data_IF_358891220094
#
_entry.id   IF_358891220094
#
_cell.length_a   1.000
_cell.length_b   1.000
_cell.length_c   1.000
_cell.angle_alpha   90.00
_cell.angle_beta   90.00
_cell.angle_gamma   90.00
#
_symmetry.space_group_name_H-M   'P 1'
#
loop_
_entity.id
_entity.type
_entity.pdbx_description
1 polymer ?
#
# COMPACT_ATOMS: atom_id res chain seq x y z
N UNK A 1 19.09 27.21 -1.67
CA UNK A 1 18.48 27.33 -3.01
C UNK A 1 17.81 26.26 -3.98
N UNK A 2 17.20 25.51 -3.54
CA UNK A 2 16.95 23.96 -4.01
C UNK A 2 15.29 23.95 -4.55
N UNK A 3 14.48 24.69 -3.56
CA UNK A 3 12.83 24.83 -4.26
C UNK A 3 12.62 25.34 -5.52
N UNK A 4 13.09 25.50 -6.58
CA UNK A 4 13.17 26.75 -8.14
C UNK A 4 12.79 26.15 -9.15
N UNK A 5 12.70 24.66 -9.06
CA UNK A 5 12.43 23.63 -10.15
C UNK A 5 11.56 23.26 -9.97
N UNK A 6 9.96 23.45 -11.27
CA UNK A 6 9.16 22.39 -11.60
C UNK A 6 9.16 20.94 -11.69
N UNK A 7 8.57 20.21 -11.21
CA UNK A 7 9.14 18.64 -10.94
C UNK A 7 8.38 18.32 -12.76
N UNK A 8 8.58 17.32 -13.59
CA UNK A 8 8.54 16.73 -14.78
C UNK A 8 7.25 16.09 -13.93
N UNK A 9 6.39 15.98 -14.95
CA UNK A 9 4.94 14.98 -14.28
C UNK A 9 5.66 13.40 -13.98
N UNK A 10 7.18 12.94 -14.53
CA UNK A 10 7.38 11.43 -13.73
C UNK A 10 7.52 11.70 -12.51
N UNK A 11 8.90 12.77 -12.41
CA UNK A 11 8.90 12.74 -10.80
C UNK A 11 7.93 13.18 -9.89
N UNK A 12 6.92 13.93 -10.06
CA UNK A 12 5.44 14.23 -9.63
C UNK A 12 4.82 12.71 -9.20
N UNK A 13 4.89 12.14 -10.13
CA UNK A 13 4.31 10.82 -9.89
C UNK A 13 5.29 9.96 -9.56
N UNK A 14 6.55 9.84 -9.69
CA UNK A 14 7.01 8.83 -8.49
C UNK A 14 7.38 9.76 -7.17
N UNK A 15 7.16 10.91 -6.73
CA UNK A 15 7.17 11.19 -5.72
C UNK A 15 5.89 11.38 -5.03
N UNK A 16 4.85 11.27 -5.27
CA UNK A 16 3.46 11.02 -5.05
C UNK A 16 3.85 9.33 -4.63
N UNK A 17 4.09 8.50 -5.86
CA UNK A 17 3.59 7.49 -5.28
C UNK A 17 4.56 6.51 -3.93
N UNK A 18 5.85 7.35 -3.69
CA UNK A 18 6.63 6.83 -2.49
C UNK A 18 6.20 7.60 -1.32
N UNK A 19 5.25 8.85 -1.33
CA UNK A 19 4.74 9.31 -0.03
C UNK A 19 3.53 8.12 -0.11
N UNK A 20 2.62 7.95 -1.04
CA UNK A 20 1.37 7.04 -0.84
C UNK A 20 2.63 5.83 0.11
N UNK A 21 3.29 5.04 -0.71
CA UNK A 21 3.59 3.61 -0.04
C UNK A 21 3.71 3.65 1.01
N UNK A 22 5.23 5.21 1.60
CA UNK A 22 5.39 5.32 3.47
C UNK A 22 3.88 5.15 3.93
N UNK A 23 2.88 6.18 3.42
CA UNK A 23 2.11 6.23 3.98
C UNK A 23 1.02 5.16 4.59
N UNK A 24 0.98 3.66 3.39
CA UNK A 24 0.44 2.74 3.78
C UNK A 24 1.06 2.10 4.03
N UNK A 25 2.41 1.76 4.36
CA UNK A 25 3.36 1.16 5.11
C UNK A 25 2.86 1.33 6.77
N UNK A 26 2.82 2.61 6.78
CA UNK A 26 2.65 3.44 8.09
C UNK A 26 1.31 2.77 8.81
N UNK A 27 0.41 2.65 8.15
CA UNK A 27 -0.59 1.86 8.64
C UNK A 27 -0.61 0.77 8.45
N UNK A 28 -0.32 0.44 7.46
CA UNK A 28 -0.34 -1.42 7.89
C UNK A 28 0.47 -1.19 9.07
N UNK A 29 1.85 -0.82 9.52
CA UNK A 29 2.55 -1.18 10.92
C UNK A 29 1.45 -1.08 12.40
N UNK A 30 0.43 -0.05 12.24
CA UNK A 30 -0.22 0.23 13.25
C UNK A 30 -1.02 -0.93 13.52
N UNK A 31 -2.05 -1.13 11.90
CA UNK A 31 -3.17 -2.23 11.54
C UNK A 31 -2.25 -3.76 12.23
N UNK A 32 -1.15 -3.85 11.67
CA UNK A 32 -0.32 -4.94 12.88
C UNK A 32 0.06 -5.39 13.78
N UNK A 33 0.22 -4.25 14.75
CA UNK A 33 -0.31 -3.75 16.38
C UNK A 33 -1.36 -4.16 16.68
N UNK A 34 -2.48 -3.49 16.21
CA UNK A 34 -3.66 -3.67 16.52
C UNK A 34 -4.38 -4.98 16.53
N UNK A 35 -4.14 -5.67 15.12
CA UNK A 35 -4.81 -7.21 15.08
C UNK A 35 -4.06 -8.11 15.41
N UNK A 36 -2.74 -7.61 15.41
CA UNK A 36 -1.65 -8.96 15.82
C UNK A 36 -2.29 -10.58 15.16
N UNK A 37 -1.96 -10.41 14.20
CA UNK A 37 -2.52 -11.71 13.58
C UNK A 37 -1.11 -12.91 14.00
N UNK A 38 -1.40 -14.43 13.78
CA UNK A 38 -0.45 -15.49 13.75
C UNK A 38 -0.55 -15.24 12.33
N UNK A 39 0.74 -16.32 11.79
CA UNK A 39 0.93 -17.04 10.36
C UNK A 39 0.08 -18.18 9.80
N UNK A 40 0.11 -18.56 8.70
CA UNK A 40 -0.12 -19.78 7.68
C UNK A 40 1.31 -19.92 8.10
N UNK A 41 2.01 -20.00 8.30
CA UNK A 41 3.39 -20.97 8.03
C UNK A 41 4.43 -20.36 8.83
N UNK A 42 5.68 -21.22 9.40
CA UNK A 42 6.67 -20.56 10.36
C UNK A 42 7.79 -20.40 9.26
N UNK A 43 7.97 -18.99 9.12
CA UNK A 43 8.70 -18.23 8.23
C UNK A 43 9.82 -17.27 8.77
N UNK A 44 9.65 -17.39 10.28
CA UNK A 44 10.53 -16.05 11.46
C UNK A 44 10.52 -16.60 12.46
N UNK A 45 11.98 -16.79 12.74
CA UNK A 45 12.32 -17.02 13.97
C UNK A 45 11.36 -18.23 14.83
N UNK A 46 11.61 -19.34 14.23
CA UNK A 46 10.21 -20.53 14.62
C UNK A 46 9.27 -19.78 15.27
N UNK A 47 8.36 -19.06 14.52
CA UNK A 47 7.12 -18.48 15.16
C UNK A 47 6.01 -19.27 15.05
N UNK A 48 5.13 -19.38 15.97
CA UNK A 48 3.73 -20.01 16.04
C UNK A 48 3.13 -19.83 14.60
N UNK A 49 2.71 -21.01 14.23
CA UNK A 49 1.83 -21.19 13.06
C UNK A 49 0.31 -21.63 12.50
N UNK A 50 -0.06 -21.55 11.95
CA UNK A 50 -1.47 -22.18 11.84
C UNK A 50 -1.30 -23.64 11.11
N UNK A 51 -0.37 -24.56 10.34
CA UNK A 51 -0.25 -25.00 9.91
C UNK A 51 0.85 -26.40 10.54
N UNK A 52 2.10 -25.34 11.18
CA UNK A 52 2.82 -26.47 12.14
C UNK A 52 2.39 -26.56 13.77
N UNK A 53 1.44 -25.35 14.21
CA UNK A 53 1.05 -25.65 15.03
C UNK A 53 -0.02 -25.83 15.69
N UNK A 54 -1.36 -25.51 14.69
CA UNK A 54 -2.59 -25.35 14.96
C UNK A 54 -2.70 -23.88 15.49
N UNK A 55 -2.00 -22.57 15.72
CA UNK A 55 -2.36 -21.61 16.21
C UNK A 55 -2.71 -20.51 15.10
N UNK A 56 -4.23 -20.20 15.53
CA UNK A 56 -4.81 -19.35 14.30
C UNK A 56 -5.90 -18.67 15.50
N UNK A 57 -5.31 -17.37 14.47
CA UNK A 57 -6.54 -15.96 15.23
C UNK A 57 -5.71 -14.48 15.53
N UNK A 58 -6.41 -13.80 16.08
CA UNK A 58 -6.00 -12.23 16.41
C UNK A 58 -5.91 -12.21 17.82
N UNK A 59 -4.03 -11.81 18.00
CA UNK A 59 -3.80 -11.35 19.23
C UNK A 59 -3.99 -9.72 19.63
N UNK A 60 -4.59 -9.29 19.84
CA UNK A 60 -4.83 -7.54 20.06
C UNK A 60 -3.74 -6.71 20.83
N UNK A 61 -2.95 -6.09 20.17
CA UNK A 61 -2.12 -4.84 20.80
C UNK A 61 -0.70 -5.77 20.86
N UNK A 62 -0.94 -7.02 20.39
CA UNK A 62 0.88 -7.76 20.40
C UNK A 62 1.41 -7.32 19.65
N UNK A 63 2.68 -7.15 20.14
CA UNK A 63 4.56 -6.91 19.24
C UNK A 63 5.03 -8.05 19.13
N UNK A 64 5.60 -8.31 18.20
CA UNK A 64 6.94 -8.83 18.11
C UNK A 64 6.19 -9.65 16.43
N UNK A 65 7.31 -10.20 15.60
CA UNK A 65 7.52 -10.89 14.44
C UNK A 65 6.54 -11.42 14.06
N UNK A 66 5.90 -12.45 14.97
CA UNK A 66 5.20 -13.89 15.13
C UNK A 66 3.54 -13.27 15.19
N UNK A 67 3.22 -12.25 15.13
CA UNK A 67 1.83 -11.38 15.33
C UNK A 67 2.13 -10.41 14.03
N UNK A 68 2.53 -10.60 12.75
CA UNK A 68 2.61 -9.62 11.52
C UNK A 68 2.30 -10.31 10.58
N UNK A 69 0.91 -11.28 10.62
CA UNK A 69 0.82 -11.64 9.03
C UNK A 69 -0.49 -10.74 8.57
N UNK A 70 -1.47 -9.87 9.77
CA UNK A 70 -2.70 -9.32 8.94
C UNK A 70 -2.12 -7.57 9.21
N UNK A 71 -2.20 -6.89 8.43
CA UNK A 71 -2.88 -7.26 6.68
C UNK A 71 -1.26 -7.31 6.02
N UNK A 72 -1.71 -8.17 4.84
CA UNK A 72 -0.23 -8.26 3.91
C UNK A 72 0.67 -6.80 3.68
N UNK A 73 1.47 -6.98 4.01
CA UNK A 73 2.60 -5.74 3.70
C UNK A 73 2.62 -5.75 2.18
N UNK A 74 3.39 -6.73 1.88
CA UNK A 74 3.47 -6.99 0.16
C UNK A 74 2.37 -6.57 -1.03
N UNK A 75 1.05 -7.18 -0.29
CA UNK A 75 0.42 -6.81 -1.01
C UNK A 75 -0.26 -5.15 -1.09
N UNK A 76 -0.28 -4.55 0.03
CA UNK A 76 -0.37 -3.08 0.66
C UNK A 76 0.10 -2.22 -0.30
N UNK A 77 1.51 -2.68 -0.64
CA UNK A 77 2.86 -1.73 -1.14
C UNK A 77 2.74 -1.88 -2.72
N UNK A 78 2.49 -3.56 -3.54
CA UNK A 78 1.94 -3.77 -4.75
C UNK A 78 0.71 -2.38 -4.94
N UNK A 79 -0.56 -3.04 -4.07
CA UNK A 79 -1.37 -2.50 -4.89
C UNK A 79 -1.52 -0.60 -4.50
N UNK A 80 -0.81 -0.30 -3.59
CA UNK A 80 -0.45 1.49 -3.63
C UNK A 80 0.21 1.96 -5.29
N UNK A 81 1.36 1.17 -5.54
CA UNK A 81 1.73 1.34 -6.81
C UNK A 81 1.19 1.06 -7.83
N UNK A 82 0.24 -0.01 -8.12
CA UNK A 82 -1.02 -0.42 -8.82
C UNK A 82 -1.62 0.54 -8.98
N UNK A 83 -2.57 1.14 -8.01
CA UNK A 83 -3.20 2.23 -7.85
C UNK A 83 -2.88 3.59 -8.62
N UNK A 84 -1.80 4.39 -8.21
CA UNK A 84 -1.11 5.44 -8.72
C UNK A 84 -1.08 5.38 -10.15
N UNK A 85 -0.39 3.99 -10.83
CA UNK A 85 -0.26 3.61 -12.09
C UNK A 85 -1.43 3.16 -12.71
N UNK A 86 -2.67 2.74 -12.21
CA UNK A 86 -3.57 2.96 -12.28
C UNK A 86 -4.73 4.09 -13.11
N UNK A 87 -4.17 5.13 -12.13
CA UNK A 87 -5.04 6.39 -12.52
C UNK A 87 -3.98 7.12 -13.68
N UNK A 88 -2.94 6.65 -13.45
CA UNK A 88 -1.80 7.77 -14.52
C UNK A 88 -1.80 7.23 -15.46
N UNK A 89 -1.34 5.62 -15.82
CA UNK A 89 -1.40 5.07 -17.15
C UNK A 89 -2.65 3.88 -17.59
N UNK A 90 -3.08 4.24 -17.61
CA UNK A 90 -4.88 3.62 -17.71
C UNK A 90 -4.76 2.47 -18.99
N UNK A 91 -3.98 2.61 -20.08
CA UNK A 91 -3.98 2.19 -21.12
C UNK A 91 -3.17 0.40 -20.86
N UNK A 92 -2.48 0.42 -19.71
CA UNK A 92 -1.45 -0.49 -18.77
C UNK A 92 -2.56 -1.44 -17.62
N UNK A 93 -3.63 -1.12 -17.52
CA UNK A 93 -4.54 -1.89 -16.75
C UNK A 93 -4.77 -3.34 -16.22
N UNK A 94 -4.36 -3.81 -17.88
CA UNK A 94 -4.76 -5.64 -17.43
C UNK A 94 -3.50 -5.77 -16.60
N UNK A 95 -2.81 -5.35 -17.68
CA UNK A 95 -0.94 -5.31 -16.83
C UNK A 95 -1.17 -5.66 -14.99
N UNK A 96 -1.61 -4.24 -15.02
CA UNK A 96 -1.80 -4.22 -13.17
C UNK A 96 -2.62 -5.07 -12.84
N UNK A 97 -3.35 -5.22 -13.07
CA UNK A 97 -4.81 -6.43 -12.62
C UNK A 97 -3.29 -7.36 -12.46
N UNK A 98 -3.60 -8.29 -13.65
CA UNK A 98 -2.31 -9.21 -13.83
C UNK A 98 -1.23 -9.38 -12.87
N UNK A 99 -0.73 -8.25 -12.25
CA UNK A 99 0.18 -8.39 -11.16
C UNK A 99 -0.35 -8.14 -10.39
N UNK A 100 -0.92 -7.98 -10.02
CA UNK A 100 -1.51 -7.88 -8.73
C UNK A 100 -2.54 -9.26 -8.13
N UNK A 101 -2.87 -9.73 -9.38
CA UNK A 101 -3.39 -11.21 -8.94
C UNK A 101 -2.27 -11.83 -8.67
N UNK A 102 -1.09 -11.98 -9.57
CA UNK A 102 -0.22 -12.91 -9.52
C UNK A 102 0.97 -12.68 -8.17
N UNK A 103 0.79 -12.09 -8.07
CA UNK A 103 1.38 -11.23 -5.99
C UNK A 103 -0.07 -11.93 -5.42
N UNK A 104 -1.11 -11.75 -5.29
CA UNK A 104 -2.02 -12.27 -4.30
C UNK A 104 -1.84 -13.80 -4.18
N UNK A 105 -2.33 -14.50 -5.56
CA UNK A 105 -1.67 -15.54 -5.85
C UNK A 105 -0.45 -16.11 -5.28
N UNK A 106 0.88 -15.79 -5.14
CA UNK A 106 1.79 -15.76 -5.03
C UNK A 106 1.77 -16.00 -3.56
N UNK A 107 1.53 -14.93 -2.57
CA UNK A 107 1.31 -15.12 -1.45
C UNK A 107 0.61 -15.82 -0.81
N UNK A 108 -0.91 -16.12 -1.38
CA UNK A 108 -2.07 -17.75 -0.61
C UNK A 108 -1.29 -18.91 -0.83
N UNK A 109 -0.52 -18.94 -2.53
CA UNK A 109 -0.32 -20.26 -2.69
C UNK A 109 1.20 -21.18 -2.12
N UNK A 110 1.78 -19.89 -1.09
CA UNK A 110 2.87 -20.04 -0.41
C UNK A 110 2.43 -20.04 0.89
N UNK A 111 1.41 -20.13 1.40
CA UNK A 111 0.80 -19.92 2.72
C UNK A 111 1.64 -18.86 3.42
N UNK A 112 2.27 -17.74 2.73
CA UNK A 112 3.20 -16.61 3.04
C UNK A 112 1.85 -16.20 4.45
N UNK A 113 0.71 -16.16 3.63
CA UNK A 113 -0.42 -15.04 4.00
C UNK A 113 -2.13 -15.70 3.48
N UNK A 114 -3.02 -15.63 5.23
CA UNK A 114 -4.11 -15.90 4.84
C UNK A 114 -4.67 -15.10 3.91
N UNK A 115 -5.67 -15.44 2.87
CA UNK A 115 -6.61 -14.41 1.56
C UNK A 115 -7.17 -13.33 2.65
N UNK A 116 -7.72 -13.47 3.54
CA UNK A 116 -8.09 -11.93 4.44
C UNK A 116 -6.79 -10.78 4.54
N UNK A 117 -5.79 -11.46 4.61
CA UNK A 117 -4.60 -10.71 4.96
C UNK A 117 -3.60 -9.73 3.60
N UNK A 118 -4.28 -10.59 2.58
CA UNK A 118 -4.39 -10.25 0.87
C UNK A 118 -5.17 -9.35 0.35
N UNK A 119 -6.60 -9.60 0.86
CA UNK A 119 -7.26 -9.18 0.52
C UNK A 119 -7.82 -7.27 1.46
N UNK A 120 -7.23 -7.20 2.20
CA UNK A 120 -7.37 -6.45 3.48
C UNK A 120 -6.02 -5.58 3.01
N UNK A 121 -4.61 -6.31 2.66
CA UNK A 121 -3.64 -5.47 2.11
C UNK A 121 -4.19 -4.95 0.65
N UNK A 122 -4.71 -5.66 -0.01
CA UNK A 122 -5.27 -4.69 -1.31
C UNK A 122 -5.96 -3.54 -1.41
N UNK A 123 -7.23 -3.67 0.03
CA UNK A 123 -7.84 -2.33 -0.13
C UNK A 123 -7.33 -1.03 0.93
N UNK A 124 -6.18 -1.56 1.74
CA UNK A 124 -5.31 -0.23 2.13
C UNK A 124 -4.09 0.19 1.16
N UNK A 125 -3.67 -0.72 0.52
CA UNK A 125 -2.95 -0.11 -0.73
C UNK A 125 -3.32 0.63 -1.80
N UNK A 126 -4.42 -0.28 -2.14
CA UNK A 126 -5.24 1.02 -3.32
C UNK A 126 -5.65 2.16 -3.17
N UNK A 127 -6.97 1.88 -1.42
CA UNK A 127 -7.32 3.30 -1.06
C UNK A 127 -6.05 4.43 -0.48
N UNK A 128 -5.02 3.70 -0.26
CA UNK A 128 -3.80 4.71 -0.33
C UNK A 128 -3.06 5.27 -1.60
N UNK A 129 -2.81 5.02 -2.62
CA UNK A 129 -2.66 5.36 -4.14
C UNK A 129 -3.47 6.24 -4.33
N UNK A 130 -4.91 5.48 -4.67
CA UNK A 130 -5.74 6.23 -4.66
C UNK A 130 -6.23 7.45 -3.97
N UNK A 131 -6.22 7.86 -2.72
CA UNK A 131 -6.30 8.91 -1.93
C UNK A 131 -4.92 9.96 -2.14
N UNK A 132 -4.06 9.29 -2.29
CA UNK A 132 -2.59 10.26 -2.79
C UNK A 132 -2.57 11.36 -4.48
N UNK A 133 -3.12 10.47 -4.97
CA UNK A 133 -3.35 10.75 -6.35
C UNK A 133 -4.73 12.02 -6.48
N UNK A 134 -5.96 11.98 -5.74
CA UNK A 134 -6.54 13.07 -5.36
C UNK A 134 -6.40 14.08 -4.58
N UNK A 135 -5.89 13.88 -3.73
CA UNK A 135 -5.13 14.48 -2.21
C UNK A 135 -4.26 16.01 -3.71
N UNK A 136 -2.99 15.18 -4.50
CA UNK A 136 -2.23 15.73 -5.61
C UNK A 136 -2.82 16.50 -6.11
N UNK A 137 -3.54 15.91 -7.15
CA UNK A 137 -4.28 16.82 -8.39
C UNK A 137 -4.99 17.76 -7.80
N UNK A 138 -5.98 17.67 -6.65
CA UNK A 138 -6.52 19.10 -6.22
C UNK A 138 -5.92 20.09 -5.27
N UNK A 139 -4.45 19.64 -5.14
CA UNK A 139 -3.48 21.14 -4.49
C UNK A 139 -3.16 21.36 -5.82
N UNK A 140 -3.11 21.12 -7.12
CA UNK A 140 -2.12 21.79 -7.89
C UNK A 140 -3.47 22.32 -8.94
N UNK A 141 -4.33 21.70 -9.08
CA UNK A 141 -5.53 22.72 -9.46
C UNK A 141 -5.77 24.47 -8.41
N UNK A 142 -5.19 23.88 -7.47
CA UNK A 142 -5.40 25.38 -6.38
C UNK A 142 -4.70 26.21 -6.78
N UNK A 143 -3.37 25.15 -6.79
CA UNK A 143 -1.95 26.50 -7.24
C UNK A 143 -2.39 26.75 -8.69
N UNK A 144 -2.54 26.96 -9.14
CA UNK A 144 -2.93 27.07 -10.82
C UNK A 144 -4.14 28.23 -10.95
N UNK A 145 -5.31 27.59 -10.23
CA UNK A 145 -5.80 28.73 -10.11
C UNK A 145 -6.31 30.11 -8.92
N UNK A 146 -5.55 29.80 -7.91
CA UNK A 146 -4.42 31.07 -7.33
C UNK A 146 -3.43 31.96 -8.09
N UNK A 147 -2.43 31.21 -8.89
CA UNK A 147 -1.68 31.75 -9.86
C UNK A 147 -2.58 32.77 -10.65
N UNK A 148 -3.35 32.36 -11.35
CA UNK A 148 -4.48 33.71 -12.49
C UNK A 148 -5.18 34.83 -12.03
N UNK A 149 -5.40 34.38 -10.59
CA UNK A 149 -6.15 35.45 -9.96
C UNK A 149 -5.18 36.47 -9.85
N UNK A 150 -3.79 35.91 -8.61
CA UNK A 150 -2.80 37.10 -8.91
C UNK A 150 -2.34 37.88 -9.93
N UNK A 151 -2.32 36.90 -11.34
CA UNK A 151 -2.46 38.53 -12.67
C UNK A 151 -3.38 38.77 -13.19
N UNK A 152 -4.21 38.77 -12.64
CA UNK A 152 -5.55 39.69 -13.07
C UNK A 152 -5.81 40.96 -12.30
N UNK A 153 -5.06 41.01 -11.23
CA UNK A 153 -5.37 42.11 -10.24
C UNK A 153 -3.89 42.98 -10.68
#
# INVERSE_FOLDING_TARGET
MIFGQRLSLNQANTFVCSLAVLFSEAIKNILKFIFGRTWPETWINNNPSFIRDGVYGFNFMHTGSAYKSFPSGHMAAACTVIAVLWMRYPRFRPIYLAVGLLVGLALVGTNYHFLSDVLMGAFLGASSGWMAIVIWDSRAVQRITSSHKKTAT
#
